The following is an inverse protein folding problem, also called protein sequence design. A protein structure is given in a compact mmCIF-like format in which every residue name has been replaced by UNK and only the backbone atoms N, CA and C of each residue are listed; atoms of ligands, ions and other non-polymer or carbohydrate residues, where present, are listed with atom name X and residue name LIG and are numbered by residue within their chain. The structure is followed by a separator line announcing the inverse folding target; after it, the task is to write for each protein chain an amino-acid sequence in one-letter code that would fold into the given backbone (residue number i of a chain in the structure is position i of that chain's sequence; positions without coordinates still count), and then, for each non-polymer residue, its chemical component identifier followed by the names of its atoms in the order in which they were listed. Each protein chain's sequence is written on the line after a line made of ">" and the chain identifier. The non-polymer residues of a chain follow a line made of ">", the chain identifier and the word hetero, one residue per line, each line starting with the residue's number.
data_IF_207011732487
#
_entry.id   IF_207011732487
#
_cell.length_a   1.000
_cell.length_b   1.000
_cell.length_c   1.000
_cell.angle_alpha   90.00
_cell.angle_beta   90.00
_cell.angle_gamma   90.00
#
_symmetry.space_group_name_H-M   'P 1'
#
loop_
_entity.id
_entity.type
_entity.pdbx_description
1 polymer ?
#
# COMPACT_ATOMS: atom_id res chain seq x y z
N UNK A 1 -10.29 -22.57 -18.15
CA UNK A 1 -9.43 -21.36 -18.15
C UNK A 1 -9.96 -19.99 -17.06
N UNK A 2 -9.19 -20.56 -15.86
CA UNK A 2 -9.47 -19.81 -14.78
C UNK A 2 -9.40 -18.84 -14.49
N UNK A 3 -9.04 -17.32 -15.74
CA UNK A 3 -9.04 -16.07 -15.25
C UNK A 3 -9.42 -15.36 -14.07
N UNK A 4 -9.03 -15.96 -12.80
CA UNK A 4 -9.53 -14.91 -11.78
C UNK A 4 -8.78 -14.00 -11.77
N UNK A 5 -9.08 -12.68 -12.46
CA UNK A 5 -8.14 -11.54 -12.32
C UNK A 5 -7.73 -10.98 -10.91
N UNK A 6 -6.90 -11.46 -10.50
CA UNK A 6 -6.05 -10.97 -9.70
C UNK A 6 -6.07 -9.56 -9.21
N UNK A 7 -6.74 -8.57 -8.61
CA UNK A 7 -6.77 -7.52 -8.10
C UNK A 7 -5.50 -6.90 -8.05
N UNK A 8 -4.75 -5.91 -8.81
CA UNK A 8 -3.31 -5.54 -8.75
C UNK A 8 -3.16 -4.34 -7.97
N UNK A 9 -2.92 -4.72 -6.37
CA UNK A 9 -2.29 -4.03 -5.57
C UNK A 9 -1.58 -3.24 -5.76
N UNK A 10 -1.24 -1.68 -5.74
CA UNK A 10 -0.24 -0.61 -5.88
C UNK A 10 -0.16 -0.23 -4.76
N UNK A 11 1.23 -0.09 -4.17
CA UNK A 11 1.36 1.29 -3.24
C UNK A 11 1.73 2.41 -3.41
N UNK A 12 1.23 3.43 -3.05
CA UNK A 12 2.05 4.71 -3.34
C UNK A 12 2.25 5.26 -1.56
N UNK A 13 3.92 5.31 -1.89
CA UNK A 13 4.41 6.11 -0.34
C UNK A 13 5.17 6.81 -0.82
N UNK A 14 5.10 8.10 -0.13
CA UNK A 14 6.02 9.09 -0.83
C UNK A 14 6.28 9.79 -1.93
N UNK A 15 5.23 9.37 -2.70
CA UNK A 15 4.77 10.42 -4.12
C UNK A 15 5.71 9.01 -4.97
N UNK A 16 6.28 7.63 -4.53
CA UNK A 16 6.79 6.47 -5.44
C UNK A 16 5.23 5.42 -5.29
N UNK A 17 4.87 4.76 -6.42
CA UNK A 17 4.47 3.88 -6.53
C UNK A 17 4.60 2.89 -6.94
N UNK A 18 4.54 1.55 -6.19
CA UNK A 18 4.91 0.42 -5.83
C UNK A 18 3.97 -0.61 -6.26
N UNK A 19 4.11 -1.24 -7.46
CA UNK A 19 3.15 -2.69 -7.82
C UNK A 19 3.76 -3.81 -6.78
N UNK A 20 2.55 -4.28 -5.78
CA UNK A 20 2.85 -5.55 -4.87
C UNK A 20 2.08 -6.76 -5.47
N UNK A 21 3.01 -7.72 -4.89
CA UNK A 21 1.49 -9.01 -5.35
C UNK A 21 0.32 -8.77 -4.21
N UNK A 22 -0.84 -9.72 -3.91
CA UNK A 22 -1.81 -9.60 -3.56
C UNK A 22 -1.25 -10.19 -1.79
N UNK A 23 -0.69 -10.76 -1.76
CA UNK A 23 -0.13 -11.51 -0.54
C UNK A 23 0.16 -10.37 0.33
N UNK A 24 0.73 -8.90 -0.41
CA UNK A 24 1.11 -8.14 0.33
C UNK A 24 0.44 -7.26 0.46
N UNK A 25 0.14 -6.60 -1.02
CA UNK A 25 -1.32 -5.91 -0.90
C UNK A 25 -2.61 -6.01 0.11
N UNK A 26 -2.62 -7.10 0.31
CA UNK A 26 -4.05 -7.30 0.81
C UNK A 26 -4.20 -7.63 2.40
N UNK A 27 -2.65 -7.17 3.27
CA UNK A 27 -2.39 -7.67 4.36
C UNK A 27 -1.92 -6.09 5.00
N UNK A 28 -2.22 -5.14 5.43
CA UNK A 28 -1.68 -3.69 6.57
C UNK A 28 -0.10 -4.07 6.74
N UNK A 29 -0.30 -5.79 7.61
CA UNK A 29 0.81 -5.88 8.10
C UNK A 29 2.26 -6.49 7.42
N UNK A 30 1.69 -6.69 6.55
CA UNK A 30 2.62 -6.96 5.27
C UNK A 30 3.39 -6.17 4.55
N UNK A 31 2.11 -5.00 3.88
CA UNK A 31 2.50 -3.67 3.66
C UNK A 31 3.27 -2.78 4.69
N UNK A 32 3.02 -3.01 6.00
CA UNK A 32 4.24 -2.26 6.77
C UNK A 32 5.54 -2.81 6.84
N UNK A 33 5.44 -4.50 7.21
CA UNK A 33 6.49 -4.98 7.13
C UNK A 33 7.77 -4.99 6.14
N UNK A 34 7.23 -5.28 4.93
CA UNK A 34 7.48 -4.80 3.61
C UNK A 34 8.26 -3.77 3.47
N UNK A 35 7.46 -2.58 3.77
CA UNK A 35 7.67 -1.09 3.15
C UNK A 35 8.58 -0.70 4.56
N UNK A 36 8.99 -0.97 5.47
CA UNK A 36 9.48 -0.34 6.70
C UNK A 36 11.00 -0.85 6.70
N UNK A 37 11.32 -1.74 5.60
CA UNK A 37 12.71 -2.12 5.04
C UNK A 37 13.06 -1.04 4.39
N UNK A 38 12.51 -0.12 3.34
CA UNK A 38 12.57 0.97 2.73
C UNK A 38 12.30 2.42 3.52
N UNK A 39 11.13 2.70 4.13
CA UNK A 39 10.79 4.17 4.48
C UNK A 39 10.49 3.93 6.04
N UNK A 40 11.51 4.40 6.66
CA UNK A 40 11.45 4.56 8.13
C UNK A 40 10.09 5.47 8.42
N UNK A 41 9.33 5.16 9.63
CA UNK A 41 7.97 5.51 9.85
C UNK A 41 6.65 4.88 9.16
N UNK A 42 7.12 3.97 8.53
CA UNK A 42 5.49 3.28 7.75
C UNK A 42 4.53 2.14 8.89
N UNK A 43 5.43 1.85 9.90
CA UNK A 43 4.80 1.12 10.91
C UNK A 43 3.43 2.21 11.62
N UNK A 44 3.64 3.45 11.85
CA UNK A 44 3.18 4.21 12.16
C UNK A 44 2.19 5.29 11.47
N UNK A 45 2.11 4.66 10.12
CA UNK A 45 1.22 5.62 8.91
C UNK A 45 0.07 4.53 8.64
N UNK A 46 -0.68 5.84 8.37
CA UNK A 46 -1.81 5.63 7.85
C UNK A 46 -1.98 4.87 6.15
N UNK A 47 -2.84 3.39 6.45
CA UNK A 47 -2.84 2.45 5.04
C UNK A 47 -4.35 3.26 4.35
N UNK A 48 -4.78 3.53 3.11
CA UNK A 48 -5.63 3.98 2.61
C UNK A 48 -6.01 3.06 1.50
N UNK A 49 -6.61 2.44 1.38
CA UNK A 49 -7.02 1.49 0.34
C UNK A 49 -8.07 2.18 -0.60
N UNK A 50 -7.68 2.13 -2.05
CA UNK A 50 -8.94 3.29 -2.85
C UNK A 50 -8.87 1.89 -4.02
N UNK A 51 -10.24 1.57 -4.14
CA UNK A 51 -10.39 0.79 -5.39
C UNK A 51 -10.29 1.66 -6.85
N UNK A 52 -9.17 1.56 -8.05
CA UNK A 52 -9.36 2.55 -8.78
C UNK A 52 -10.55 1.91 -10.00
N UNK A 53 -10.54 2.39 -10.64
CA UNK A 53 -11.50 2.49 -12.30
C UNK A 53 -11.52 1.40 -13.23
N UNK A 54 -10.38 1.04 -12.58
CA UNK A 54 -9.57 -0.15 -13.70
C UNK A 54 -9.71 -1.54 -12.74
N UNK A 55 -10.31 -1.96 -11.73
CA UNK A 55 -10.52 -3.17 -10.74
C UNK A 55 -9.16 -2.80 -10.05
N UNK A 56 -8.20 -2.21 -10.14
CA UNK A 56 -7.11 -2.50 -9.14
C UNK A 56 -6.68 -1.54 -7.95
N UNK A 57 -6.16 -2.05 -6.92
CA UNK A 57 -6.10 -1.53 -5.98
C UNK A 57 -5.29 -0.58 -5.52
N UNK A 58 -5.11 0.46 -5.17
CA UNK A 58 -4.27 1.79 -4.73
C UNK A 58 -4.17 1.90 -3.45
N UNK A 59 -3.28 1.16 -2.86
CA UNK A 59 -2.90 1.41 -1.29
C UNK A 59 -2.13 2.74 -0.95
N UNK A 60 -2.34 3.61 -0.45
CA UNK A 60 -1.87 5.02 -0.08
C UNK A 60 -1.31 5.37 0.91
N UNK A 61 -0.53 5.24 1.62
CA UNK A 61 0.68 5.30 2.95
C UNK A 61 1.01 6.75 3.12
N UNK A 62 -0.08 7.30 3.91
CA UNK A 62 0.23 8.80 4.09
C UNK A 62 1.04 8.39 5.90
N UNK A 63 2.15 8.89 5.77
CA UNK A 63 2.63 9.19 6.62
C UNK A 63 2.13 10.00 7.82
N UNK A 64 1.88 9.15 8.67
CA UNK A 64 1.10 10.66 9.82
C UNK A 64 1.80 11.87 10.00
N UNK A 65 1.76 12.71 9.62
CA UNK A 65 2.75 13.81 10.19
C UNK A 65 2.66 13.77 11.29
N UNK A 66 3.86 14.31 12.46
CA UNK A 66 3.55 14.28 13.69
C UNK A 66 2.94 15.77 13.94
N UNK A 67 2.41 15.73 15.55
CA UNK A 67 1.36 17.38 15.77
C UNK A 67 2.43 18.07 15.10
N UNK A 68 2.01 18.94 14.48
CA UNK A 68 2.48 20.53 13.98
C UNK A 68 2.58 21.44 15.30
N UNK A 69 3.90 21.64 15.50
CA UNK A 69 4.34 22.38 17.00
C UNK A 69 3.36 23.93 16.53
#
# INVERSE_FOLDING_TARGET
>A
MNTTTTPNYSIKVEGQTIPVPLEIGSSDEQIKATLSQYFEGIKNSQIRRTVQANGDVLVDICKQAGPKG
#
